data_IF_549778671870
#
_entry.id   IF_549778671870
#
_cell.length_a   1.000
_cell.length_b   1.000
_cell.length_c   1.000
_cell.angle_alpha   90.00
_cell.angle_beta   90.00
_cell.angle_gamma   90.00
#
_symmetry.space_group_name_H-M   'P 1'
#
loop_
_entity.id
_entity.type
_entity.pdbx_description
1 polymer ?
#
# COMPACT_ATOMS: atom_id res chain seq x y z
N UNK A 1 -16.61 -15.20 -18.29
CA UNK A 1 -15.84 -14.90 -17.26
C UNK A 1 -15.51 -13.49 -17.39
N UNK A 2 -15.86 -12.63 -16.40
CA UNK A 2 -16.08 -11.24 -16.59
C UNK A 2 -14.55 -11.01 -15.69
N UNK A 3 -13.61 -10.77 -17.23
CA UNK A 3 -12.74 -10.02 -16.28
C UNK A 3 -12.53 -8.62 -15.87
N UNK A 4 -13.35 -8.24 -14.66
CA UNK A 4 -12.92 -7.14 -13.84
C UNK A 4 -11.91 -6.23 -13.64
N UNK A 5 -11.09 -5.58 -14.81
CA UNK A 5 -10.54 -5.15 -14.93
C UNK A 5 -10.41 -4.15 -13.37
N UNK A 6 -8.58 -4.13 -12.92
CA UNK A 6 -8.68 -2.82 -11.72
C UNK A 6 -9.50 -1.97 -12.66
N UNK A 7 -10.04 -0.95 -11.33
CA UNK A 7 -10.17 0.44 -11.45
C UNK A 7 -9.48 1.36 -10.38
N UNK A 8 -8.52 1.34 -10.18
CA UNK A 8 -7.72 2.25 -9.25
C UNK A 8 -8.16 3.69 -9.61
N UNK A 9 -8.08 4.59 -8.83
CA UNK A 9 -8.23 5.97 -9.08
C UNK A 9 -7.32 7.00 -8.95
N UNK A 10 -6.77 7.66 -9.74
CA UNK A 10 -5.62 8.17 -10.35
C UNK A 10 -5.53 9.78 -9.94
N UNK A 11 -4.35 10.06 -9.23
CA UNK A 11 -4.49 11.49 -8.27
C UNK A 11 -3.40 12.17 -9.48
N UNK A 12 -3.22 13.61 -10.28
CA UNK A 12 -2.26 13.82 -10.34
C UNK A 12 -1.63 14.81 -9.53
N UNK A 13 -0.76 14.64 -8.73
CA UNK A 13 0.10 15.08 -7.34
C UNK A 13 1.43 15.84 -8.34
N UNK A 14 2.09 15.37 -8.73
CA UNK A 14 3.50 15.58 -9.79
C UNK A 14 4.22 14.95 -10.96
N UNK A 15 4.47 15.33 -11.85
CA UNK A 15 5.31 14.51 -12.63
C UNK A 15 6.27 13.53 -11.70
N UNK A 16 6.53 12.34 -12.80
CA UNK A 16 7.21 11.34 -12.47
C UNK A 16 6.39 10.18 -10.88
N UNK A 17 5.53 10.96 -10.22
CA UNK A 17 4.83 10.11 -9.33
C UNK A 17 3.68 9.49 -10.03
N UNK A 18 3.19 8.42 -9.37
CA UNK A 18 2.17 7.65 -9.63
C UNK A 18 1.28 7.41 -8.31
N UNK A 19 0.11 8.23 -7.84
CA UNK A 19 -0.83 8.28 -6.89
C UNK A 19 -2.02 7.98 -6.99
N UNK A 20 -2.25 6.91 -6.31
CA UNK A 20 -3.62 6.24 -6.58
C UNK A 20 -4.08 6.20 -5.51
N UNK A 21 -5.46 5.67 -5.44
CA UNK A 21 -6.44 5.06 -4.61
C UNK A 21 -6.96 3.45 -5.19
N UNK A 22 -7.08 2.24 -4.58
CA UNK A 22 -7.37 0.97 -5.08
C UNK A 22 -9.22 1.06 -4.48
N UNK A 23 -10.01 0.59 -5.50
CA UNK A 23 -11.59 0.73 -5.10
C UNK A 23 -11.59 -0.71 -4.52
N UNK A 24 -12.31 -1.45 -4.57
CA UNK A 24 -13.53 -2.52 -4.09
C UNK A 24 -13.28 -3.71 -5.30
N UNK A 25 -13.41 -3.07 -6.25
CA UNK A 25 -13.66 -3.90 -7.28
C UNK A 25 -12.08 -4.28 -8.38
N UNK A 26 -12.46 -5.27 -9.34
CA UNK A 26 -11.41 -5.85 -10.15
C UNK A 26 -10.54 -7.01 -9.10
N UNK A 27 -10.72 -7.33 -8.12
CA UNK A 27 -10.11 -8.89 -7.69
C UNK A 27 -10.66 -10.10 -7.65
N UNK A 28 -10.36 -10.78 -6.82
CA UNK A 28 -10.54 -12.05 -7.31
C UNK A 28 -11.77 -12.58 -5.86
N UNK A 29 -11.77 -12.01 -5.02
CA UNK A 29 -12.43 -12.05 -3.70
C UNK A 29 -14.04 -11.97 -4.37
N UNK A 30 -14.61 -12.88 -3.36
CA UNK A 30 -16.24 -13.00 -2.96
C UNK A 30 -16.58 -12.24 -1.50
N UNK A 31 -18.14 -11.98 -0.78
CA UNK A 31 -18.11 -11.83 0.34
C UNK A 31 -18.15 -10.37 0.84
N UNK A 32 -17.70 -10.70 1.82
CA UNK A 32 -17.29 -9.04 2.64
C UNK A 32 -16.28 -8.49 1.89
N UNK A 33 -15.23 -8.93 1.81
CA UNK A 33 -14.10 -8.60 0.48
C UNK A 33 -14.05 -8.72 -0.58
N UNK A 34 -15.01 -8.90 -1.34
CA UNK A 34 -15.39 -8.99 -2.83
C UNK A 34 -14.74 -7.13 -3.28
N UNK A 35 -14.61 -6.84 -4.21
CA UNK A 35 -13.42 -8.20 -4.90
C UNK A 35 -12.15 -7.82 -4.68
N UNK A 36 -11.75 -6.36 -4.67
CA UNK A 36 -10.31 -6.54 -4.48
C UNK A 36 -10.14 -6.22 -3.14
N UNK A 37 -9.14 -6.92 -2.37
CA UNK A 37 -7.96 -6.91 -1.12
C UNK A 37 -6.75 -6.91 -1.38
N UNK A 38 -6.47 -6.45 -0.91
CA UNK A 38 -4.42 -6.49 -0.75
C UNK A 38 -3.75 -5.99 0.65
N UNK A 39 -4.99 -5.94 1.61
CA UNK A 39 -4.44 -5.91 2.44
C UNK A 39 -4.34 -7.81 3.46
N UNK A 40 -3.00 -7.88 3.93
CA UNK A 40 -2.69 -9.07 4.32
C UNK A 40 -3.53 -8.99 5.66
N UNK A 41 -4.07 -8.22 6.75
CA UNK A 41 -4.44 -8.32 7.86
C UNK A 41 -5.58 -7.93 8.49
N UNK A 42 -6.41 -8.02 7.13
CA UNK A 42 -8.00 -7.92 7.70
C UNK A 42 -8.87 -9.17 7.29
N UNK A 43 -8.29 -10.26 7.97
CA UNK A 43 -8.86 -12.07 7.81
C UNK A 43 -9.32 -12.37 6.33
N UNK A 44 -8.98 -11.86 5.55
CA UNK A 44 -8.87 -12.52 4.06
C UNK A 44 -8.62 -13.79 4.43
N UNK A 45 -8.34 -14.59 3.43
CA UNK A 45 -7.64 -15.36 3.14
C UNK A 45 -6.41 -15.54 2.22
N UNK A 46 -5.42 -16.08 2.41
CA UNK A 46 -3.62 -15.17 1.82
C UNK A 46 -3.44 -15.27 0.67
N UNK A 47 -3.96 -16.51 0.18
CA UNK A 47 -4.16 -16.91 -1.43
C UNK A 47 -4.88 -15.83 -2.17
N UNK A 48 -5.82 -15.27 -1.44
CA UNK A 48 -6.95 -14.66 -2.85
C UNK A 48 -6.50 -12.84 -1.85
N UNK A 49 -5.32 -12.55 -1.40
CA UNK A 49 -4.93 -11.59 -1.01
C UNK A 49 -3.29 -10.95 -2.03
N UNK A 50 -2.77 -12.68 -1.81
CA UNK A 50 -1.52 -12.63 -3.09
C UNK A 50 -1.86 -12.58 -4.42
N UNK A 51 -2.85 -13.15 -5.09
CA UNK A 51 -3.25 -12.95 -6.17
C UNK A 51 -4.05 -11.48 -6.44
N UNK A 52 -4.55 -10.78 -5.70
CA UNK A 52 -4.75 -9.65 -6.11
C UNK A 52 -3.61 -8.36 -5.91
N UNK A 53 -2.96 -8.69 -4.83
CA UNK A 53 -1.48 -8.03 -5.26
C UNK A 53 -0.60 -8.51 -6.30
N UNK A 54 -0.71 -9.21 -6.81
CA UNK A 54 0.07 -9.77 -7.66
C UNK A 54 -0.59 -8.88 -9.15
N UNK A 55 -2.31 -8.97 -9.20
CA UNK A 55 -2.88 -8.47 -10.09
C UNK A 55 -2.20 -6.51 -9.99
N UNK A 56 -2.76 -5.62 -8.62
CA UNK A 56 -2.30 -4.88 -8.94
C UNK A 56 -0.35 -4.40 -9.26
N UNK A 57 0.63 -5.25 -8.60
CA UNK A 57 1.58 -5.50 -9.35
C UNK A 57 2.18 -5.37 -10.65
N UNK A 58 1.21 -5.72 -11.50
CA UNK A 58 1.51 -6.05 -12.60
C UNK A 58 0.81 -4.31 -13.45
N UNK A 59 -0.44 -3.81 -12.91
CA UNK A 59 -0.77 -3.01 -13.86
C UNK A 59 0.00 -1.95 -13.28
N UNK A 60 0.53 -2.52 -12.36
CA UNK A 60 2.06 -0.62 -12.16
C UNK A 60 3.65 -1.27 -12.60
N UNK A 61 3.45 -2.28 -13.00
CA UNK A 61 4.85 -2.52 -13.75
C UNK A 61 5.81 -3.16 -12.75
N UNK A 62 5.28 -3.42 -11.99
CA UNK A 62 6.70 -3.81 -10.65
C UNK A 62 6.18 -4.67 -10.34
N UNK A 63 7.05 -5.24 -9.33
CA UNK A 63 6.91 -7.11 -8.82
C UNK A 63 6.56 -7.02 -7.56
N UNK A 64 6.11 -7.91 -6.94
CA UNK A 64 4.63 -7.87 -6.04
C UNK A 64 5.97 -7.58 -4.68
N UNK A 65 7.22 -7.67 -4.84
CA UNK A 65 8.04 -7.36 -3.37
C UNK A 65 8.20 -6.19 -3.18
N UNK A 66 8.17 -5.18 -4.09
CA UNK A 66 8.03 -4.14 -4.23
C UNK A 66 6.94 -3.01 -4.23
N UNK A 67 5.47 -3.93 -3.58
CA UNK A 67 4.20 -3.56 -3.26
C UNK A 67 4.19 -3.51 -1.64
N UNK A 68 4.52 -2.30 -1.24
CA UNK A 68 4.96 -2.21 0.26
C UNK A 68 3.95 -1.77 1.23
N UNK A 69 2.99 -2.81 2.16
CA UNK A 69 2.20 -1.91 2.84
C UNK A 69 2.52 -2.60 4.50
N UNK A 70 1.97 -1.66 5.36
CA UNK A 70 2.42 -1.90 6.71
C UNK A 70 1.23 -2.81 7.53
N UNK A 71 1.64 -3.31 8.75
CA UNK A 71 0.49 -3.28 9.79
C UNK A 71 0.21 -2.39 10.59
N UNK A 72 -0.52 -1.49 10.22
CA UNK A 72 -1.19 -0.27 10.72
C UNK A 72 -1.73 -0.56 11.82
N UNK A 73 -1.62 -0.29 13.40
CA UNK A 73 -2.44 -0.29 14.13
C UNK A 73 -2.60 1.12 14.95
N UNK A 74 -2.87 2.27 13.96
CA UNK A 74 -3.55 3.20 14.57
C UNK A 74 -2.76 3.94 15.40
N UNK A 75 -0.94 3.55 15.36
CA UNK A 75 -0.32 4.84 15.89
C UNK A 75 0.35 5.48 15.20
N UNK A 76 1.72 6.51 15.43
CA UNK A 76 2.26 7.22 15.27
C UNK A 76 4.05 6.69 14.35
N UNK A 77 4.33 5.39 14.18
CA UNK A 77 5.42 4.83 13.81
C UNK A 77 5.73 5.33 12.35
N UNK A 78 6.58 5.51 12.07
CA UNK A 78 7.31 5.83 10.57
C UNK A 78 8.28 5.14 10.10
N UNK A 79 8.03 4.48 9.09
CA UNK A 79 9.44 3.77 8.04
C UNK A 79 9.40 4.06 7.17
N UNK A 80 11.01 4.06 7.11
CA UNK A 80 11.92 4.53 5.89
C UNK A 80 12.13 3.73 4.96
N UNK A 81 11.41 3.41 4.05
CA UNK A 81 11.71 2.04 2.66
C UNK A 81 13.27 2.46 2.00
N UNK A 82 14.37 2.04 2.76
CA UNK A 82 15.34 2.39 1.56
C UNK A 82 15.81 1.17 0.32
N UNK A 83 17.05 0.99 -0.51
CA UNK A 83 16.63 0.65 -1.68
C UNK A 83 17.20 -0.79 -1.07
N UNK A 84 17.98 -1.55 0.36
CA UNK A 84 17.68 -2.52 0.51
C UNK A 84 16.54 -3.27 0.74
N UNK A 85 15.59 -2.62 1.32
CA UNK A 85 14.46 -3.04 1.84
C UNK A 85 14.02 -4.57 1.44
N UNK A 86 13.76 -4.45 0.02
CA UNK A 86 12.91 -5.35 -1.26
C UNK A 86 14.31 -6.45 -1.37
N UNK A 87 15.21 -6.50 -0.91
CA UNK A 87 15.93 -7.92 -1.11
C UNK A 87 16.04 -8.26 0.41
N UNK A 88 15.53 -8.09 1.29
CA UNK A 88 15.35 -8.47 3.02
C UNK A 88 14.84 -9.72 2.56
N UNK A 89 14.89 -11.16 3.35
CA UNK A 89 14.04 -11.65 3.58
C UNK A 89 13.01 -11.51 3.93
N UNK A 90 11.41 -11.74 3.79
CA UNK A 90 10.27 -11.77 4.26
C UNK A 90 9.72 -11.45 5.16
N UNK A 91 10.32 -12.47 5.98
CA UNK A 91 10.28 -12.45 7.72
C UNK A 91 10.68 -11.26 8.44
N UNK A 92 12.05 -10.58 8.04
CA UNK A 92 12.63 -9.50 8.31
C UNK A 92 11.23 -8.38 7.75
N UNK A 93 11.33 -8.47 6.30
CA UNK A 93 10.24 -7.36 5.98
C UNK A 93 9.10 -6.77 6.54
N UNK A 94 8.66 -8.20 7.30
CA UNK A 94 6.94 -7.98 7.76
C UNK A 94 7.51 -7.84 9.79
N UNK A 95 8.90 -7.64 10.07
CA UNK A 95 9.09 -7.11 11.61
C UNK A 95 9.31 -5.96 11.41
N UNK A 96 9.44 -5.51 10.13
CA UNK A 96 9.59 -3.75 9.94
C UNK A 96 8.57 -3.12 9.43
N UNK A 97 7.87 -3.82 9.54
CA UNK A 97 6.37 -3.20 9.06
C UNK A 97 5.43 -3.84 9.83
N UNK A 98 5.58 -4.24 11.23
CA UNK A 98 4.57 -4.30 12.41
C UNK A 98 4.69 -2.75 12.84
N UNK A 99 3.07 -2.88 13.60
CA UNK A 99 2.90 -1.31 13.77
C UNK A 99 3.30 -0.03 13.24
N UNK A 100 3.47 -0.18 11.96
CA UNK A 100 3.83 1.50 11.27
C UNK A 100 2.77 1.55 10.35
N UNK A 101 2.17 3.16 10.83
CA UNK A 101 1.29 3.75 10.48
C UNK A 101 1.24 5.04 8.99
N UNK A 102 2.88 5.15 8.74
CA UNK A 102 3.29 5.84 7.64
C UNK A 102 4.81 5.02 7.08
N UNK A 103 4.62 5.11 5.72
CA UNK A 103 5.98 4.85 4.73
C UNK A 103 5.98 6.09 4.42
N UNK A 104 7.84 6.05 3.97
CA UNK A 104 8.21 7.36 2.96
C UNK A 104 9.69 6.12 2.22
N UNK A 105 9.82 6.56 1.02
CA UNK A 105 10.85 6.07 0.05
C UNK A 105 11.02 7.26 -0.44
N UNK A 106 12.17 7.11 -1.04
CA UNK A 106 12.68 7.89 -2.20
C UNK A 106 13.28 6.86 -3.16
N UNK A 107 12.73 5.61 -3.26
CA UNK A 107 13.46 4.73 -3.85
C UNK A 107 12.33 4.46 -5.47
N UNK A 108 12.86 4.62 -6.48
CA UNK A 108 12.04 4.89 -7.95
C UNK A 108 11.73 3.13 -7.71
N UNK A 109 10.51 2.93 -8.34
CA UNK A 109 10.15 1.37 -8.88
C UNK A 109 9.40 0.84 -7.52
N UNK A 110 9.74 1.21 -6.49
CA UNK A 110 8.51 1.32 -5.20
C UNK A 110 7.30 1.67 -5.33
N UNK A 111 6.42 0.76 -5.14
CA UNK A 111 4.90 1.40 -4.46
C UNK A 111 4.87 1.00 -2.93
N UNK A 112 5.19 2.35 -1.92
CA UNK A 112 4.32 2.66 -0.94
C UNK A 112 2.82 2.39 -0.77
N UNK A 113 1.94 2.30 0.68
CA UNK A 113 0.81 2.37 0.83
C UNK A 113 0.30 2.24 1.78
N UNK A 114 -0.79 2.64 2.27
CA UNK A 114 -1.76 2.04 3.18
C UNK A 114 -3.31 1.91 3.47
N UNK A 115 -3.74 1.22 3.98
CA UNK A 115 -5.05 1.08 4.02
C UNK A 115 -5.82 1.94 5.16
N UNK A 116 -7.29 1.91 4.65
CA UNK A 116 -8.05 3.00 4.87
C UNK A 116 -9.67 2.38 4.84
N UNK A 117 -10.27 2.52 5.95
CA UNK A 117 -11.94 2.47 5.89
C UNK A 117 -12.09 3.83 6.28
N UNK A 118 -12.36 3.88 7.44
CA UNK A 118 -12.78 5.18 8.36
C UNK A 118 -11.82 6.34 8.16
N UNK A 119 -10.63 6.12 8.49
CA UNK A 119 -9.56 7.02 8.84
C UNK A 119 -9.05 7.27 7.37
N UNK A 120 -8.37 8.44 7.74
CA UNK A 120 -7.26 9.21 6.35
C UNK A 120 -6.25 8.94 5.75
N UNK A 121 -6.48 8.60 4.39
CA UNK A 121 -5.10 8.57 3.80
C UNK A 121 -4.51 9.72 3.56
N UNK A 122 -2.71 10.40 3.74
CA UNK A 122 -2.82 10.98 3.54
C UNK A 122 -1.12 10.79 2.49
N UNK A 123 -1.33 11.29 1.33
CA UNK A 123 -0.13 10.44 -0.02
C UNK A 123 0.61 12.18 0.11
N UNK A 124 1.78 12.16 0.42
CA UNK A 124 2.73 13.40 -0.19
C UNK A 124 3.71 12.90 -0.93
N UNK A 125 4.20 13.97 -1.35
CA UNK A 125 5.43 14.29 -2.66
C UNK A 125 6.45 15.39 -2.33
N UNK A 126 7.55 15.44 -2.25
CA UNK A 126 8.90 16.12 -2.12
C UNK A 126 9.07 16.22 -3.27
N UNK A 127 9.13 17.25 -3.79
CA UNK A 127 10.56 17.56 -5.28
C UNK A 127 11.32 17.40 -5.45
N UNK A 128 12.07 18.19 -4.15
CA UNK A 128 13.33 18.38 -3.67
C UNK A 128 14.24 16.70 -3.92
N UNK A 129 13.91 16.36 -2.48
CA UNK A 129 14.43 15.01 -2.50
C UNK A 129 13.68 13.79 -3.06
N UNK A 130 12.83 13.82 -4.31
CA UNK A 130 11.91 12.85 -5.50
C UNK A 130 11.80 11.88 -3.77
N UNK A 131 11.01 12.41 -2.68
CA UNK A 131 10.47 11.25 -1.74
C UNK A 131 9.12 11.25 -2.02
N UNK A 132 8.45 10.07 -1.59
CA UNK A 132 7.34 10.25 -1.05
C UNK A 132 6.94 9.68 0.04
N UNK A 133 5.38 10.00 0.49
CA UNK A 133 4.98 9.29 2.09
C UNK A 133 3.39 8.84 1.60
N UNK A 134 2.99 7.93 1.97
CA UNK A 134 1.80 7.06 2.29
C UNK A 134 1.51 6.99 3.74
N UNK A 135 0.47 8.14 4.74
CA UNK A 135 0.39 8.01 5.91
C UNK A 135 -1.30 7.66 6.45
N UNK A 136 -1.52 6.74 6.93
CA UNK A 136 -2.57 6.12 7.57
C UNK A 136 -2.90 7.30 9.18
N UNK A 137 -3.69 8.53 8.85
CA UNK A 137 -3.76 9.15 9.26
C UNK A 137 -5.06 9.01 10.32
N UNK A 138 -5.25 7.99 11.31
CA UNK A 138 -6.33 7.98 12.35
C UNK A 138 -6.03 9.12 13.54
N UNK A 139 -7.86 9.10 14.29
CA UNK A 139 -8.00 9.84 15.26
C UNK A 139 -6.67 9.71 16.24
N UNK A 140 -5.88 8.99 16.99
CA UNK A 140 -5.07 8.47 17.77
C UNK A 140 -3.58 8.82 17.12
N UNK A 141 -3.21 8.68 16.47
CA UNK A 141 -1.98 9.44 15.39
C UNK A 141 -2.21 10.76 15.31
N UNK A 142 -3.28 11.50 15.41
CA UNK A 142 -3.38 12.76 15.02
C UNK A 142 -4.27 14.02 15.87
N UNK A 143 -4.98 13.34 16.44
CA UNK A 143 -5.08 14.14 18.04
C UNK A 143 -4.02 14.55 18.92
N UNK A 144 -4.02 15.59 19.40
CA UNK A 144 -2.73 16.21 20.52
C UNK A 144 -3.18 15.39 22.10
#
# INVERSE_FOLDING_TARGET
MSNSALRPTYYNIADGVCAFSTTRHGGTREGNHASLNINPYCGDKPEHVAANRNLLAAELGISTDRLILPHQTHGTETRIIGPEFCALPERIRQMLLEGVDALLTNVEGVCIGVSTADCIPVLLYDGEHRATAAIHAGWRGTAP
#
